data_IF_096533575198
#
_entry.id   IF_096533575198
#
_cell.length_a   1.000
_cell.length_b   1.000
_cell.length_c   1.000
_cell.angle_alpha   90.00
_cell.angle_beta   90.00
_cell.angle_gamma   90.00
#
_symmetry.space_group_name_H-M   'P 1'
#
loop_
_entity.id
_entity.type
_entity.pdbx_description
1 polymer ?
#
# COMPACT_ATOMS: atom_id res chain seq x y z
N UNK A 1 7.27 -8.92 -46.47
CA UNK A 1 7.27 -7.44 -45.90
C UNK A 1 6.74 -7.67 -44.57
N UNK A 2 7.67 -7.89 -43.46
CA UNK A 2 7.09 -8.32 -41.78
C UNK A 2 7.92 -7.94 -41.17
N UNK A 3 8.39 -7.01 -41.21
CA UNK A 3 9.80 -6.39 -40.10
C UNK A 3 9.58 -5.14 -39.77
N UNK A 4 8.18 -4.26 -39.70
CA UNK A 4 8.78 -2.92 -39.64
C UNK A 4 7.39 -2.70 -38.12
N UNK A 5 6.86 -3.94 -37.67
CA UNK A 5 5.66 -3.36 -36.65
C UNK A 5 6.22 -3.89 -34.86
N UNK A 6 7.68 -4.13 -34.66
CA UNK A 6 8.11 -4.45 -33.33
C UNK A 6 8.46 -3.66 -33.07
N UNK A 7 9.17 -1.99 -34.01
CA UNK A 7 9.89 -1.07 -33.14
C UNK A 7 9.09 0.10 -32.74
N UNK A 8 7.80 0.33 -32.51
CA UNK A 8 6.65 0.93 -32.32
C UNK A 8 6.08 1.02 -30.23
N UNK A 9 6.52 -0.56 -30.12
CA UNK A 9 5.80 -0.63 -28.78
C UNK A 9 7.38 -0.50 -27.77
N UNK A 10 8.67 0.07 -27.96
CA UNK A 10 9.69 0.38 -27.36
C UNK A 10 10.30 1.90 -26.50
N UNK A 11 8.89 2.63 -26.72
CA UNK A 11 9.29 4.33 -26.65
C UNK A 11 8.71 4.78 -25.25
N UNK A 12 8.45 3.85 -24.69
CA UNK A 12 8.13 4.50 -23.11
C UNK A 12 8.91 3.49 -22.03
N UNK A 13 9.84 3.00 -22.47
CA UNK A 13 10.69 1.76 -21.73
C UNK A 13 11.58 3.14 -20.50
N UNK A 14 10.87 3.00 -19.50
CA UNK A 14 11.70 3.94 -18.34
C UNK A 14 13.53 3.13 -18.47
N UNK A 15 14.57 3.82 -18.60
CA UNK A 15 15.88 3.78 -18.67
C UNK A 15 15.90 2.83 -17.05
N UNK A 16 15.14 3.43 -16.25
CA UNK A 16 15.28 2.33 -14.84
C UNK A 16 14.68 0.89 -14.62
N UNK A 17 13.87 0.64 -15.81
CA UNK A 17 13.13 -0.42 -15.84
C UNK A 17 13.48 -2.01 -16.00
N UNK A 18 14.72 -1.79 -16.31
CA UNK A 18 15.57 -3.18 -16.95
C UNK A 18 16.56 -3.50 -16.13
N UNK A 19 16.16 -3.76 -15.10
CA UNK A 19 17.59 -4.25 -14.05
C UNK A 19 17.34 -5.11 -13.39
N UNK A 20 17.41 -6.17 -14.23
CA UNK A 20 17.90 -7.94 -14.67
C UNK A 20 17.21 -8.57 -13.22
N UNK A 21 16.10 -7.96 -12.43
CA UNK A 21 15.86 -9.04 -12.00
C UNK A 21 14.05 -9.75 -12.13
N UNK A 22 14.40 -11.23 -11.65
CA UNK A 22 13.20 -11.89 -11.45
C UNK A 22 11.75 -10.89 -11.61
N UNK A 23 10.52 -11.02 -12.74
CA UNK A 23 9.52 -10.32 -12.50
C UNK A 23 8.44 -11.00 -11.85
N UNK A 24 7.27 -10.16 -10.98
CA UNK A 24 6.23 -10.69 -10.82
C UNK A 24 5.65 -10.96 -11.47
N UNK A 25 5.40 -12.73 -11.50
CA UNK A 25 4.48 -13.11 -12.64
C UNK A 25 3.23 -13.75 -12.30
N UNK A 26 2.24 -14.10 -12.81
CA UNK A 26 0.64 -13.69 -12.59
C UNK A 26 0.89 -15.13 -11.72
N UNK A 27 1.57 -16.41 -11.17
CA UNK A 27 1.20 -17.15 -10.21
C UNK A 27 1.47 -16.73 -8.85
N UNK A 28 2.40 -15.58 -8.36
CA UNK A 28 3.29 -15.11 -7.41
C UNK A 28 1.79 -14.17 -6.80
N UNK A 29 0.89 -13.63 -7.95
CA UNK A 29 -0.09 -13.16 -7.94
C UNK A 29 -1.52 -13.80 -7.38
N UNK A 30 -1.41 -15.14 -8.32
CA UNK A 30 -2.38 -16.02 -7.94
C UNK A 30 -2.65 -16.43 -6.63
N UNK A 31 -1.16 -16.88 -6.37
CA UNK A 31 -1.28 -17.20 -4.81
C UNK A 31 -1.34 -16.44 -3.62
N UNK A 32 -0.90 -15.25 -4.09
CA UNK A 32 -1.60 -14.36 -2.81
C UNK A 32 -3.36 -14.08 -2.90
N UNK A 33 -3.48 -13.97 -4.10
CA UNK A 33 -5.02 -14.09 -3.98
C UNK A 33 -6.20 -15.59 -3.48
N UNK A 34 -5.27 -16.65 -3.14
CA UNK A 34 -5.60 -17.98 -2.86
C UNK A 34 -5.27 -17.69 -1.11
N UNK A 35 -3.80 -17.30 -0.59
CA UNK A 35 -3.86 -17.38 0.47
C UNK A 35 -4.16 -16.13 1.17
N UNK A 36 -4.45 -14.94 0.54
CA UNK A 36 -5.15 -13.97 1.37
C UNK A 36 -6.10 -13.65 2.19
N UNK A 37 -7.35 -14.37 1.39
CA UNK A 37 -8.49 -14.51 1.79
C UNK A 37 -8.68 -15.58 2.88
N UNK A 38 -8.20 -16.70 2.29
CA UNK A 38 -7.67 -18.40 3.36
C UNK A 38 -7.41 -17.79 4.76
N UNK A 39 -6.50 -17.04 4.79
CA UNK A 39 -5.77 -16.68 6.08
C UNK A 39 -6.47 -15.80 6.90
N UNK A 40 -7.05 -14.83 6.13
CA UNK A 40 -7.60 -13.28 6.57
C UNK A 40 -9.45 -13.85 7.30
N UNK A 41 -9.80 -15.03 6.43
CA UNK A 41 -11.13 -15.94 6.97
C UNK A 41 -11.23 -15.65 8.69
N UNK A 42 -9.97 -16.40 9.35
CA UNK A 42 -9.56 -16.54 10.43
C UNK A 42 -10.02 -15.19 11.41
N UNK A 43 -9.31 -13.96 10.76
CA UNK A 43 -9.37 -12.79 10.87
C UNK A 43 -10.96 -12.46 11.42
N UNK A 44 -12.17 -12.50 9.85
CA UNK A 44 -13.13 -12.13 10.04
C UNK A 44 -13.98 -12.77 10.70
N UNK A 45 -13.89 -14.64 11.08
CA UNK A 45 -14.67 -14.51 12.15
C UNK A 45 -14.29 -14.77 13.73
N UNK A 46 -13.29 -13.79 14.18
CA UNK A 46 -13.31 -13.31 15.34
C UNK A 46 -13.70 -11.97 15.35
N UNK A 47 -13.58 -10.81 14.37
CA UNK A 47 -14.52 -9.95 14.34
C UNK A 47 -15.83 -9.96 15.15
N UNK A 48 -15.59 -9.36 16.30
CA UNK A 48 -17.24 -9.33 16.75
C UNK A 48 -17.33 -7.63 17.21
N UNK A 49 -17.95 -7.16 16.31
CA UNK A 49 -18.96 -5.82 16.47
C UNK A 49 -18.73 -4.95 17.66
N UNK A 50 -19.05 -5.74 18.77
CA UNK A 50 -19.13 -5.69 20.14
C UNK A 50 -18.15 -5.23 21.18
N UNK A 51 -16.97 -5.71 20.34
CA UNK A 51 -15.85 -6.18 21.14
C UNK A 51 -14.54 -5.10 21.25
N UNK A 52 -15.34 -3.62 21.02
CA UNK A 52 -14.67 -2.31 21.34
C UNK A 52 -13.65 -1.99 20.54
N UNK A 53 -12.79 -1.04 20.80
CA UNK A 53 -11.52 -0.89 20.32
C UNK A 53 -10.74 -1.68 20.08
N UNK A 54 -10.62 -2.60 20.76
CA UNK A 54 -9.33 -3.82 21.02
C UNK A 54 -9.77 -4.78 20.02
N UNK A 55 -11.12 -5.26 19.64
CA UNK A 55 -11.39 -6.33 19.08
C UNK A 55 -10.94 -6.21 17.56
N UNK A 56 -11.77 -4.07 16.98
CA UNK A 56 -11.40 -3.82 15.88
C UNK A 56 -9.69 -3.76 15.41
N UNK A 57 -8.87 -3.33 16.51
CA UNK A 57 -7.52 -3.63 16.48
C UNK A 57 -7.05 -4.95 16.19
N UNK A 58 -7.66 -5.84 16.81
CA UNK A 58 -7.01 -6.87 16.34
C UNK A 58 -7.14 -7.53 15.42
N UNK A 59 -8.89 -7.31 15.16
CA UNK A 59 -8.82 -8.23 13.62
C UNK A 59 -8.09 -7.34 12.50
N UNK A 60 -7.76 -5.73 12.67
CA UNK A 60 -6.70 -5.62 11.47
C UNK A 60 -5.60 -6.00 11.89
N UNK A 61 -4.82 -6.06 13.09
CA UNK A 61 -4.00 -6.93 12.75
C UNK A 61 -3.70 -8.32 12.39
N UNK A 62 -4.84 -8.64 12.76
CA UNK A 62 -4.51 -10.42 11.68
C UNK A 62 -5.35 -9.85 10.40
N UNK A 63 -5.98 -9.27 10.04
CA UNK A 63 -5.97 -8.83 8.67
C UNK A 63 -4.42 -8.78 7.86
N UNK A 64 -3.84 -7.54 8.38
CA UNK A 64 -2.64 -7.31 7.85
C UNK A 64 -1.17 -8.65 8.09
N UNK A 65 -1.31 -8.92 9.27
CA UNK A 65 -0.51 -10.59 9.38
C UNK A 65 -0.56 -11.38 7.98
N UNK A 66 -2.26 -11.44 8.20
CA UNK A 66 -2.46 -12.59 6.82
C UNK A 66 -2.30 -12.20 5.51
N UNK A 67 -2.10 -10.69 5.26
CA UNK A 67 -1.68 -10.04 4.02
C UNK A 67 -0.38 -10.47 3.75
N UNK A 68 0.41 -9.77 4.66
CA UNK A 68 2.29 -9.88 5.22
C UNK A 68 2.45 -11.48 4.56
N UNK A 69 2.07 -12.51 5.25
CA UNK A 69 2.54 -13.76 5.18
C UNK A 69 1.89 -14.17 3.80
N UNK A 70 0.42 -13.72 3.42
CA UNK A 70 0.25 -14.51 1.73
C UNK A 70 1.28 -13.79 1.05
N UNK A 71 1.63 -12.12 1.35
CA UNK A 71 2.72 -12.02 -0.01
C UNK A 71 4.12 -12.60 0.39
N UNK A 72 4.58 -13.03 1.25
CA UNK A 72 6.01 -13.03 2.02
C UNK A 72 6.38 -14.97 0.98
N UNK A 73 4.68 -15.47 1.44
CA UNK A 73 5.05 -16.75 0.59
C UNK A 73 4.26 -16.81 -0.96
N UNK A 74 3.85 -15.83 -1.50
CA UNK A 74 3.54 -15.64 -3.04
C UNK A 74 4.92 -15.18 -3.53
N UNK A 75 5.81 -14.72 -2.78
CA UNK A 75 7.16 -14.06 -3.13
C UNK A 75 8.44 -15.09 -3.20
N UNK A 76 8.06 -15.92 -1.96
CA UNK A 76 9.28 -16.94 -1.55
C UNK A 76 9.53 -17.92 -2.85
N UNK A 77 9.07 -17.83 -3.95
CA UNK A 77 9.57 -18.73 -4.89
C UNK A 77 10.74 -18.10 -6.00
N UNK A 78 10.95 -16.99 -5.35
CA UNK A 78 12.25 -16.38 -6.43
C UNK A 78 13.13 -15.93 -5.32
N UNK A 79 12.94 -16.58 -4.29
CA UNK A 79 14.45 -16.80 -3.10
C UNK A 79 15.08 -15.57 -3.35
N UNK A 80 15.82 -15.11 -3.14
CA UNK A 80 16.93 -13.84 -2.58
C UNK A 80 16.59 -12.42 -4.07
N UNK A 81 15.82 -12.28 -4.82
CA UNK A 81 15.81 -11.90 -5.62
C UNK A 81 13.70 -11.33 -5.22
N UNK A 82 13.22 -11.85 -4.21
CA UNK A 82 12.07 -11.41 -4.02
C UNK A 82 11.64 -10.05 -3.57
N UNK A 83 12.83 -9.52 -2.43
CA UNK A 83 12.82 -7.93 -2.56
C UNK A 83 13.07 -7.29 -3.39
N UNK A 84 14.07 -7.07 -4.24
CA UNK A 84 14.03 -6.48 -5.59
C UNK A 84 13.00 -6.75 -6.68
N UNK A 85 12.66 -7.22 -6.50
CA UNK A 85 11.68 -7.96 -7.39
C UNK A 85 10.28 -6.87 -7.20
N UNK A 86 9.98 -6.85 -5.47
CA UNK A 86 8.69 -5.90 -4.63
C UNK A 86 9.47 -4.50 -5.03
N UNK A 87 10.49 -4.09 -5.14
CA UNK A 87 10.96 -3.03 -5.84
C UNK A 87 11.52 -2.35 -4.27
N UNK A 88 11.81 -3.02 -3.61
CA UNK A 88 12.88 -2.75 -2.43
C UNK A 88 14.45 -2.13 -3.44
N UNK A 89 14.43 -1.23 -3.43
CA UNK A 89 15.17 -0.53 -4.44
C UNK A 89 15.89 0.66 -3.48
N UNK A 90 17.55 0.75 -3.30
CA UNK A 90 18.17 2.71 -3.11
C UNK A 90 17.29 3.52 -3.70
N UNK A 91 16.70 4.64 -3.35
CA UNK A 91 16.48 5.90 -3.90
C UNK A 91 17.13 6.72 -3.31
N UNK A 92 17.26 8.07 -3.76
CA UNK A 92 18.08 8.86 -3.34
C UNK A 92 16.83 9.73 -2.02
N UNK A 93 17.62 10.39 -1.16
CA UNK A 93 16.91 10.91 -0.10
C UNK A 93 15.85 12.08 -1.10
N UNK A 94 15.99 12.71 -1.73
CA UNK A 94 15.12 13.92 -2.61
C UNK A 94 13.81 13.42 -2.51
N UNK A 95 13.61 12.15 -3.43
CA UNK A 95 12.05 11.48 -3.42
C UNK A 95 11.40 11.23 -2.25
N UNK A 96 12.20 10.37 -1.13
CA UNK A 96 12.02 9.89 0.65
C UNK A 96 11.67 11.50 0.73
N UNK A 97 12.15 12.81 1.18
CA UNK A 97 12.30 13.82 1.77
C UNK A 97 10.65 14.54 0.99
N UNK A 98 11.03 15.00 -0.22
CA UNK A 98 9.59 15.64 -1.12
C UNK A 98 8.51 14.96 -0.97
N UNK A 99 8.69 13.68 -1.31
CA UNK A 99 7.50 12.35 -1.35
C UNK A 99 6.74 12.57 0.22
N UNK A 100 7.14 12.51 1.08
CA UNK A 100 6.59 12.08 2.41
C UNK A 100 6.15 14.14 2.77
N UNK A 101 7.18 15.18 2.39
CA UNK A 101 5.97 16.42 2.76
C UNK A 101 4.68 16.51 1.43
N UNK A 102 5.17 16.46 0.08
CA UNK A 102 4.28 16.37 -0.73
C UNK A 102 2.78 15.12 -0.10
N UNK A 103 2.91 14.34 0.44
CA UNK A 103 1.98 13.16 0.98
C UNK A 103 0.98 14.16 2.45
N UNK A 104 2.25 14.57 3.24
CA UNK A 104 1.62 15.35 4.54
C UNK A 104 0.67 16.93 4.29
N UNK A 105 1.59 16.99 3.10
CA UNK A 105 0.28 18.62 2.69
C UNK A 105 -0.65 17.77 2.08
N UNK A 106 -0.94 17.07 1.23
CA UNK A 106 -1.92 16.37 0.24
C UNK A 106 -2.88 15.86 0.99
N UNK A 107 -2.38 15.57 2.70
CA UNK A 107 -3.59 14.43 3.61
C UNK A 107 -4.02 15.63 4.34
N UNK A 108 -3.48 17.01 4.11
CA UNK A 108 -3.90 18.13 5.52
C UNK A 108 -4.92 18.56 4.81
N UNK A 109 -4.76 18.87 3.15
CA UNK A 109 -5.38 19.49 1.96
C UNK A 109 -6.86 18.57 1.60
N UNK A 110 -6.75 17.00 1.45
CA UNK A 110 -7.70 16.18 1.98
C UNK A 110 -8.55 16.19 2.94
N UNK A 111 -7.95 16.45 4.13
CA UNK A 111 -8.67 16.57 5.63
C UNK A 111 -9.39 17.72 5.47
N UNK A 112 -9.44 18.76 4.93
CA UNK A 112 -9.98 20.45 4.67
C UNK A 112 -11.30 19.69 3.96
N UNK A 113 -11.36 18.56 3.31
CA UNK A 113 -12.77 18.59 2.59
C UNK A 113 -13.88 18.10 3.73
N UNK A 114 -13.38 17.77 5.04
CA UNK A 114 -14.64 17.55 6.25
C UNK A 114 -15.02 16.24 6.06
N UNK A 115 -14.88 15.38 5.43
CA UNK A 115 -15.18 13.79 5.02
C UNK A 115 -14.92 13.16 6.19
N UNK A 116 -15.34 12.67 6.87
CA UNK A 116 -15.27 11.29 8.16
C UNK A 116 -15.90 9.75 7.79
N UNK A 117 -15.26 8.96 7.24
CA UNK A 117 -15.50 7.74 6.77
C UNK A 117 -15.64 7.14 7.94
N UNK A 118 -16.30 5.96 7.97
CA UNK A 118 -17.09 5.26 9.39
C UNK A 118 -15.78 4.69 9.84
N UNK A 119 -14.87 3.69 8.77
CA UNK A 119 -13.62 2.98 9.49
C UNK A 119 -12.28 4.11 9.83
N UNK A 120 -12.30 5.33 9.55
CA UNK A 120 -11.65 6.37 10.16
C UNK A 120 -11.69 6.50 11.55
N UNK A 121 -13.13 7.19 12.21
CA UNK A 121 -13.55 7.57 12.99
C UNK A 121 -13.12 6.33 14.11
N UNK A 122 -13.45 5.14 13.61
CA UNK A 122 -13.26 4.03 14.17
C UNK A 122 -11.81 3.72 14.42
N UNK A 123 -11.30 4.04 13.72
CA UNK A 123 -9.01 3.67 13.79
C UNK A 123 -9.12 5.49 14.43
N UNK A 124 -9.80 5.88 14.64
CA UNK A 124 -9.81 7.74 15.41
C UNK A 124 -9.64 7.28 17.09
N UNK A 125 -10.68 6.69 17.54
CA UNK A 125 -11.36 6.28 18.55
C UNK A 125 -10.30 5.28 19.50
N UNK A 126 -10.08 4.01 18.66
CA UNK A 126 -8.77 3.25 19.37
C UNK A 126 -7.58 3.73 19.45
N UNK A 127 -7.46 4.89 18.59
CA UNK A 127 -6.08 5.76 18.73
C UNK A 127 -6.17 6.48 19.78
N UNK A 128 -7.27 7.37 20.56
CA UNK A 128 -7.45 7.82 21.69
C UNK A 128 -7.32 7.13 23.21
N UNK A 129 -7.42 6.10 22.80
CA UNK A 129 -7.52 4.88 23.97
C UNK A 129 -6.16 4.39 24.22
N UNK A 130 -5.24 5.38 26.06
CA UNK A 130 -4.22 5.43 26.01
C UNK A 130 -3.88 3.53 26.15
N UNK A 131 -4.61 3.05 26.64
CA UNK A 131 -4.13 1.54 26.60
C UNK A 131 -3.89 0.63 25.05
N UNK A 132 -4.76 1.09 24.24
CA UNK A 132 -4.24 0.83 22.71
C UNK A 132 -3.55 1.31 21.92
N UNK A 133 -2.99 2.86 22.36
CA UNK A 133 -2.52 3.78 21.55
C UNK A 133 -1.09 3.01 20.88
N UNK A 134 -0.28 2.39 21.78
CA UNK A 134 1.18 1.42 21.30
C UNK A 134 0.69 0.42 19.79
N UNK A 135 -0.57 -0.15 20.55
CA UNK A 135 -0.93 -1.67 19.92
C UNK A 135 -1.58 -0.58 18.59
N UNK A 136 -2.40 0.47 18.30
CA UNK A 136 -2.85 1.20 17.55
C UNK A 136 -1.46 1.80 16.61
N UNK A 137 -0.70 2.40 16.91
CA UNK A 137 0.72 2.87 16.27
C UNK A 137 0.91 1.64 15.33
N UNK A 138 1.62 0.34 16.39
CA UNK A 138 2.07 -0.35 15.22
C UNK A 138 1.36 -1.15 14.14
N UNK A 139 0.34 -1.16 14.23
CA UNK A 139 -0.77 -2.12 13.40
C UNK A 139 -0.66 -0.88 12.17
N UNK A 140 -1.55 0.31 12.82
CA UNK A 140 -2.12 1.25 11.97
C UNK A 140 -0.80 2.58 10.98
N UNK A 141 -0.15 2.79 12.16
CA UNK A 141 1.21 3.67 11.87
C UNK A 141 2.13 2.80 10.96
N UNK A 142 2.31 1.64 11.11
CA UNK A 142 3.43 1.03 10.25
C UNK A 142 3.10 -0.73 10.17
N UNK A 143 2.75 -1.26 10.06
CA UNK A 143 2.15 -3.02 9.71
C UNK A 143 1.22 -2.95 8.05
N UNK A 144 0.15 -1.94 8.52
CA UNK A 144 -0.85 -1.54 7.19
C UNK A 144 -0.35 -1.21 6.33
N UNK A 145 0.48 0.45 6.33
CA UNK A 145 1.24 0.96 5.06
C UNK A 145 1.85 0.14 5.04
N UNK A 146 3.11 -0.79 5.37
CA UNK A 146 3.74 -2.06 4.86
C UNK A 146 2.88 -2.59 4.21
N UNK A 147 2.32 -3.38 4.47
CA UNK A 147 1.32 -4.31 3.76
C UNK A 147 0.66 -4.01 2.34
N UNK A 148 -0.18 -2.91 2.46
CA UNK A 148 -0.67 -2.21 1.64
C UNK A 148 0.52 -1.87 0.34
N UNK A 149 1.41 -1.21 0.90
CA UNK A 149 2.26 -0.83 -0.38
C UNK A 149 2.89 -1.90 -0.81
N UNK A 150 3.72 -3.12 0.38
CA UNK A 150 4.07 -4.54 -0.83
C UNK A 150 2.88 -5.51 -1.62
N UNK A 151 1.65 -5.04 -1.06
CA UNK A 151 0.46 -6.10 -2.14
C UNK A 151 0.80 -4.81 -3.36
N UNK A 152 0.15 -3.62 -3.29
CA UNK A 152 -0.30 -2.42 -4.31
C UNK A 152 1.13 -2.44 -5.39
N UNK A 153 2.00 -1.74 -4.58
CA UNK A 153 3.52 -1.19 -5.10
C UNK A 153 4.01 -2.00 -5.16
N UNK A 154 4.29 -3.51 -4.20
CA UNK A 154 5.19 -4.67 -4.82
C UNK A 154 4.56 -5.38 -5.91
N UNK A 155 3.58 -6.44 -5.58
CA UNK A 155 3.25 -7.12 -6.26
C UNK A 155 2.29 -7.14 -7.42
N UNK A 156 1.31 -6.05 -7.14
CA UNK A 156 0.15 -5.95 -8.16
C UNK A 156 1.18 -4.86 -9.05
N UNK A 157 1.64 -4.12 -8.62
CA UNK A 157 2.82 -2.68 -9.94
C UNK A 157 3.47 -3.78 -10.58
N UNK A 158 3.99 -4.49 -9.67
CA UNK A 158 4.84 -5.05 -10.59
C UNK A 158 4.52 -6.15 -11.58
N UNK A 159 3.28 -6.33 -11.15
CA UNK A 159 3.04 -7.40 -12.40
C UNK A 159 2.10 -6.60 -13.48
N UNK A 160 1.31 -5.91 -13.09
CA UNK A 160 0.97 -4.81 -14.28
C UNK A 160 2.25 -4.16 -14.90
N UNK A 161 3.23 -3.85 -14.37
CA UNK A 161 4.35 -3.45 -15.52
C UNK A 161 4.91 -4.53 -16.16
N UNK A 162 5.53 -5.81 -15.67
CA UNK A 162 5.87 -6.77 -16.40
C UNK A 162 4.85 -6.95 -17.67
N UNK A 163 3.88 -6.67 -17.48
CA UNK A 163 2.88 -7.47 -18.81
C UNK A 163 2.17 -6.19 -19.47
N UNK A 164 2.10 -5.12 -19.04
CA UNK A 164 1.81 -3.84 -20.13
C UNK A 164 2.76 -2.89 -19.80
N UNK A 165 2.48 -1.74 -19.17
CA UNK A 165 3.94 -0.60 -18.51
C UNK A 165 3.64 0.16 -17.14
N UNK A 166 4.37 0.71 -17.06
CA UNK A 166 4.04 1.32 -16.03
C UNK A 166 3.07 2.74 -15.75
N UNK A 167 2.64 2.94 -16.89
CA UNK A 167 1.46 3.87 -16.77
C UNK A 167 0.36 3.17 -16.33
N UNK A 168 0.39 2.42 -16.64
CA UNK A 168 -1.33 0.89 -16.52
C UNK A 168 -0.57 -0.05 -14.84
N UNK A 169 0.13 0.23 -15.06
CA UNK A 169 0.29 -0.53 -13.35
C UNK A 169 0.75 1.17 -11.90
N UNK A 170 0.77 2.21 -12.64
CA UNK A 170 0.67 3.36 -11.54
C UNK A 170 -0.77 3.50 -11.66
N UNK A 171 -1.24 3.39 -12.30
CA UNK A 171 -2.97 4.12 -12.05
C UNK A 171 -3.89 2.97 -11.80
N UNK A 172 -3.96 1.37 -12.19
CA UNK A 172 -4.29 0.29 -11.81
C UNK A 172 -4.27 -0.35 -9.95
N UNK A 173 -2.50 0.42 -9.87
CA UNK A 173 -2.45 -0.12 -8.88
C UNK A 173 -2.84 0.83 -7.80
N UNK A 174 -3.21 2.15 -7.98
CA UNK A 174 -3.67 2.98 -7.36
C UNK A 174 -5.32 3.14 -7.04
N UNK A 175 -5.57 3.47 -8.61
CA UNK A 175 -7.49 2.79 -8.24
C UNK A 175 -7.57 1.36 -7.38
N UNK A 176 -7.03 0.48 -7.23
CA UNK A 176 -7.58 -0.87 -6.78
C UNK A 176 -7.34 -0.65 -5.05
N UNK A 177 -5.95 -0.23 -5.46
CA UNK A 177 -5.71 0.74 -3.82
C UNK A 177 -6.76 1.38 -3.19
N UNK A 178 -7.38 2.37 -3.86
CA UNK A 178 -8.23 3.21 -3.28
C UNK A 178 -9.77 2.05 -3.07
N UNK A 179 -9.62 1.50 -4.29
CA UNK A 179 -11.56 0.68 -4.07
C UNK A 179 -10.95 -0.04 -2.81
N UNK A 180 -9.90 -1.10 -2.18
CA UNK A 180 -9.58 -1.83 -1.59
C UNK A 180 -10.00 -1.31 0.06
N UNK A 181 -10.23 -0.08 -0.13
CA UNK A 181 -11.12 0.55 1.48
C UNK A 181 -12.68 0.32 1.62
N UNK A 182 -13.27 -0.23 0.64
CA UNK A 182 -14.78 -0.45 0.35
C UNK A 182 -15.79 0.31 1.05
N UNK A 183 -15.72 1.96 1.20
CA UNK A 183 -16.08 3.03 1.40
C UNK A 183 -16.02 4.19 0.78
N UNK A 184 -16.82 4.47 0.07
CA UNK A 184 -16.73 5.74 -0.97
C UNK A 184 -16.32 6.93 -0.67
N UNK A 185 -16.71 7.28 0.63
CA UNK A 185 -16.13 8.51 1.23
C UNK A 185 -14.01 8.55 1.80
N UNK A 186 -14.47 7.10 1.94
CA UNK A 186 -12.45 6.89 1.99
C UNK A 186 -11.98 6.92 0.91
N UNK A 187 -12.94 5.90 -0.15
CA UNK A 187 -12.03 5.91 -1.59
C UNK A 187 -11.82 7.41 -2.27
N UNK A 188 -12.66 8.25 -1.96
CA UNK A 188 -12.12 9.25 -2.40
C UNK A 188 -11.14 10.54 -1.29
N UNK A 189 -10.63 10.32 -0.70
CA UNK A 189 -9.93 10.19 0.23
C UNK A 189 -8.49 9.91 0.04
N UNK A 190 -8.63 8.73 -0.19
CA UNK A 190 -7.47 8.06 -0.23
C UNK A 190 -6.87 8.01 -1.76
N UNK A 191 -7.72 7.59 -3.09
CA UNK A 191 -7.05 7.71 -4.21
C UNK A 191 -5.98 9.09 -4.59
N UNK A 192 -6.02 10.29 -4.13
CA UNK A 192 -4.80 11.34 -4.83
C UNK A 192 -3.75 10.78 -3.97
N UNK A 193 -3.76 10.42 -2.30
CA UNK A 193 -2.62 9.44 -1.89
C UNK A 193 -2.51 8.40 -2.50
N UNK A 194 -3.36 7.03 -3.31
CA UNK A 194 -3.14 6.23 -4.02
C UNK A 194 -2.25 6.74 -4.93
N UNK A 195 -1.87 8.08 -5.56
CA UNK A 195 -1.79 8.27 -6.97
C UNK A 195 -0.01 8.59 -6.91
N UNK A 196 -0.34 9.62 -5.44
CA UNK A 196 1.07 9.90 -5.05
C UNK A 196 1.71 9.13 -4.38
N UNK A 197 1.29 7.76 -4.13
CA UNK A 197 2.35 6.85 -3.80
C UNK A 197 2.73 5.93 -5.28
N UNK A 198 1.69 5.54 -6.25
CA UNK A 198 1.75 5.10 -7.42
C UNK A 198 3.32 5.95 -7.92
N UNK A 199 2.97 7.28 -8.32
CA UNK A 199 3.71 8.01 -9.07
C UNK A 199 4.98 8.14 -8.24
N UNK A 200 5.54 8.01 -6.96
CA UNK A 200 6.81 7.65 -6.40
C UNK A 200 7.08 6.24 -6.51
N UNK A 201 6.15 5.74 -6.32
CA UNK A 201 7.01 4.16 -6.88
C UNK A 201 7.41 4.56 -8.60
N UNK A 202 6.52 4.77 -9.24
CA UNK A 202 6.63 4.44 -10.94
C UNK A 202 8.11 5.41 -11.15
N UNK A 203 8.25 6.85 -10.84
CA UNK A 203 9.45 7.71 -11.03
C UNK A 203 10.62 7.26 -10.40
N UNK A 204 10.83 6.57 -8.92
CA UNK A 204 11.87 5.89 -8.42
C UNK A 204 12.41 4.43 -9.05
N UNK A 205 11.47 4.01 -9.01
CA UNK A 205 11.22 2.74 -9.73
C UNK A 205 11.75 1.70 -8.29
N UNK A 206 11.25 2.49 -7.35
CA UNK A 206 12.08 1.99 -5.56
C UNK A 206 10.63 1.79 -5.09
N UNK A 207 10.03 0.67 -4.16
CA UNK A 207 9.11 0.98 -3.06
C UNK A 207 9.43 2.23 -1.53
N UNK A 208 10.58 2.12 -1.55
CA UNK A 208 11.05 2.90 -0.11
C UNK A 208 10.55 4.13 -0.17
N UNK A 209 10.50 5.17 -1.53
CA UNK A 209 9.58 6.38 -1.23
C UNK A 209 8.46 6.49 -0.87
N UNK A 210 7.48 5.51 -1.76
CA UNK A 210 6.27 5.84 -1.15
C UNK A 210 5.77 4.55 0.23
N UNK A 211 6.72 4.23 0.91
CA UNK A 211 6.82 3.36 1.61
C UNK A 211 6.85 4.43 2.89
N UNK A 212 7.60 5.10 2.75
CA UNK A 212 7.94 5.86 3.75
C UNK A 212 7.10 7.47 4.18
N UNK A 213 6.64 7.76 3.14
CA UNK A 213 5.80 8.86 2.58
C UNK A 213 4.45 8.15 3.61
N UNK A 214 4.31 6.81 3.18
CA UNK A 214 2.57 6.13 3.80
C UNK A 214 3.24 6.01 5.04
N UNK A 215 4.47 5.42 5.11
CA UNK A 215 4.24 5.44 7.09
C UNK A 215 4.26 6.65 7.51
N UNK A 216 5.07 7.51 7.68
CA UNK A 216 4.38 9.40 7.70
C UNK A 216 3.07 9.63 7.79
N UNK A 217 2.52 9.40 6.51
CA UNK A 217 1.21 10.00 6.25
C UNK A 217 0.37 9.41 8.05
N UNK A 218 0.56 8.03 8.25
CA UNK A 218 -0.66 7.22 9.47
C UNK A 218 -0.21 7.72 10.54
N UNK A 219 1.16 7.92 10.55
CA UNK A 219 1.90 8.14 11.83
C UNK A 219 1.58 9.62 12.66
N UNK A 220 1.29 10.82 11.14
CA UNK A 220 0.88 11.94 11.53
C UNK A 220 -0.91 11.37 12.02
N UNK A 221 -1.27 11.01 10.95
CA UNK A 221 -3.19 10.12 11.62
C UNK A 221 -3.35 9.65 12.87
N UNK A 222 -2.52 8.86 13.19
CA UNK A 222 -2.43 8.10 14.38
C UNK A 222 -2.19 8.68 15.47
N UNK A 223 -0.89 10.15 15.61
CA UNK A 223 -0.58 10.77 16.71
C UNK A 223 -1.60 11.78 16.80
N UNK A 224 -2.14 12.49 15.40
CA UNK A 224 -2.79 13.73 15.71
C UNK A 224 -4.15 13.37 16.12
N UNK A 225 -4.87 11.87 16.04
CA UNK A 225 -6.21 11.69 16.79
C UNK A 225 -5.97 11.41 18.20
N UNK A 226 -4.97 10.78 18.52
CA UNK A 226 -4.50 10.42 19.70
C UNK A 226 -4.38 11.39 20.90
N UNK A 227 -3.31 12.61 20.10
CA UNK A 227 -3.55 14.28 20.93
C UNK A 227 -3.70 15.13 20.29
N UNK A 228 -3.94 15.57 19.54
CA UNK A 228 -4.40 16.83 18.54
C UNK A 228 -6.28 16.73 18.46
N UNK A 229 -6.49 15.63 18.24
CA UNK A 229 -8.27 15.67 17.90
C UNK A 229 -9.16 15.60 19.28
N UNK A 230 -10.34 16.85 19.60
CA UNK A 230 -11.03 16.94 20.87
C UNK A 230 -11.64 15.77 21.24
#
# INVERSE_FOLDING_TARGET
MRIKESKALSADRNPLENKGFPEIRGTHVLIFLILCPALAMGALFQFRPEAGGGGFLLTLAMLFAAGLVSVVLAVSLLGGAALPALGFRPAGWRPIVFGSLGTLALSVAVSQLGIQPEGMKQAMNVSREPALFLAAFAVMAVLAPLVEELVFRGLLYGWLESRWNSRVAFVVSSLVFAVAHYELAHIVLVLPLGLLFGYLRRRTNSLLPSLVAHVANNTLAVVAAAFLAP
#
